data_IF_155965391647
#
_entry.id   IF_155965391647
#
_cell.length_a   1.000
_cell.length_b   1.000
_cell.length_c   1.000
_cell.angle_alpha   90.00
_cell.angle_beta   90.00
_cell.angle_gamma   90.00
#
_symmetry.space_group_name_H-M   'P 1'
#
loop_
_entity.id
_entity.type
_entity.pdbx_description
1 polymer ?
#
# COMPACT_ATOMS: atom_id res chain seq x y z
N UNK A 1 -2.98 14.67 -3.47
CA UNK A 1 -4.53 14.56 -2.15
C UNK A 1 -4.54 16.04 -1.47
N UNK A 2 -3.72 17.35 -1.52
CA UNK A 2 -3.58 18.27 -1.21
C UNK A 2 -4.72 19.55 -1.97
N UNK A 3 -4.55 19.08 -3.07
CA UNK A 3 -5.34 19.95 -4.08
C UNK A 3 -6.78 18.90 -4.59
N UNK A 4 -6.64 18.14 -4.44
CA UNK A 4 -8.09 17.22 -4.31
C UNK A 4 -9.15 17.74 -2.86
N UNK A 5 -8.19 17.80 -1.38
CA UNK A 5 -8.82 18.78 -0.66
C UNK A 5 -9.82 20.04 -0.88
N UNK A 6 -8.69 20.56 -1.32
CA UNK A 6 -9.18 22.01 -1.40
C UNK A 6 -10.62 21.55 -2.22
N UNK A 7 -10.64 20.95 -3.30
CA UNK A 7 -11.60 21.44 -4.24
C UNK A 7 -12.99 20.12 -3.91
N UNK A 8 -12.64 19.33 -3.00
CA UNK A 8 -13.79 19.01 -2.09
C UNK A 8 -14.02 19.28 -0.94
N UNK A 9 -13.21 20.79 -0.46
CA UNK A 9 -13.66 21.42 0.61
C UNK A 9 -13.81 19.89 1.94
N UNK A 10 -12.65 19.36 2.24
CA UNK A 10 -12.08 18.56 2.94
C UNK A 10 -11.34 19.07 4.16
N UNK A 11 -11.85 19.19 5.41
CA UNK A 11 -11.09 19.71 6.40
C UNK A 11 -11.04 18.63 7.24
N UNK A 12 -9.33 18.11 7.49
CA UNK A 12 -9.15 17.55 7.99
C UNK A 12 -7.89 18.32 9.46
N UNK A 13 -7.69 17.90 10.44
CA UNK A 13 -6.57 18.17 11.29
C UNK A 13 -5.62 17.48 11.40
N UNK A 14 -4.36 17.78 10.97
CA UNK A 14 -3.08 17.40 10.80
C UNK A 14 -3.44 15.65 9.72
N UNK A 15 -4.06 15.45 8.76
CA UNK A 15 -4.44 13.89 7.80
C UNK A 15 -2.78 13.70 7.61
N UNK A 16 -1.93 14.08 7.63
CA UNK A 16 -0.35 13.32 7.23
C UNK A 16 0.35 13.61 8.56
N UNK A 17 0.84 12.17 9.27
CA UNK A 17 1.94 12.37 9.75
C UNK A 17 3.56 13.04 9.44
N UNK A 18 3.87 13.82 10.40
CA UNK A 18 4.76 14.76 9.97
C UNK A 18 6.29 13.49 10.41
N UNK A 19 7.18 12.58 9.65
CA UNK A 19 7.86 12.14 10.18
C UNK A 19 8.72 12.56 8.48
N UNK A 20 10.29 11.32 8.58
CA UNK A 20 10.74 11.37 7.17
C UNK A 20 10.38 11.56 5.96
N UNK A 21 8.96 10.55 5.74
CA UNK A 21 8.45 10.87 4.95
C UNK A 21 6.87 10.67 5.53
N UNK A 22 5.77 11.43 4.75
CA UNK A 22 4.14 11.25 4.87
C UNK A 22 3.91 10.49 4.74
N UNK A 23 2.59 10.21 5.61
CA UNK A 23 1.95 8.98 5.21
C UNK A 23 0.24 9.32 6.15
N UNK A 24 -1.03 8.88 5.64
CA UNK A 24 -2.19 9.45 6.43
C UNK A 24 -1.97 8.81 7.49
N UNK A 25 -2.11 9.56 8.15
CA UNK A 25 -2.54 9.70 10.32
C UNK A 25 -3.63 8.71 10.12
N UNK A 26 -3.52 8.23 11.69
CA UNK A 26 -4.69 7.11 12.47
C UNK A 26 -5.26 7.67 13.79
N UNK A 27 -6.07 7.86 13.85
CA UNK A 27 -6.98 8.02 14.88
C UNK A 27 -6.71 7.28 16.47
N UNK A 28 -6.94 7.57 17.16
CA UNK A 28 -6.94 6.78 18.38
C UNK A 28 -7.70 5.16 19.08
N UNK A 29 -8.15 5.10 17.61
CA UNK A 29 -8.90 3.33 17.16
C UNK A 29 -7.91 2.79 16.44
N UNK A 30 -6.97 3.43 15.72
CA UNK A 30 -6.07 3.23 14.66
C UNK A 30 -6.71 3.17 13.20
N UNK A 31 -7.65 3.82 13.11
CA UNK A 31 -8.48 3.82 11.97
C UNK A 31 -7.83 5.10 11.28
N UNK A 32 -7.63 5.20 9.76
CA UNK A 32 -7.16 5.94 9.10
C UNK A 32 -8.05 7.16 8.79
N UNK A 33 -7.58 8.70 9.56
CA UNK A 33 -8.27 9.04 9.04
C UNK A 33 -9.24 10.18 8.12
N UNK A 34 -8.75 9.48 7.07
CA UNK A 34 -9.96 9.78 5.05
C UNK A 34 -10.66 8.64 5.48
N UNK A 35 -10.53 7.51 6.81
CA UNK A 35 -11.92 6.71 6.80
C UNK A 35 -13.22 7.07 7.64
N UNK A 36 -14.40 7.61 6.43
CA UNK A 36 -15.53 8.32 7.06
C UNK A 36 -16.14 6.77 7.62
N UNK A 37 -16.08 6.92 9.20
CA UNK A 37 -17.11 5.74 9.88
C UNK A 37 -18.52 5.74 9.69
N UNK A 38 -19.13 6.79 9.43
CA UNK A 38 -20.68 6.57 9.25
C UNK A 38 -21.15 6.11 7.56
N UNK A 39 -20.54 6.82 6.91
CA UNK A 39 -20.77 5.89 5.62
C UNK A 39 -19.60 4.98 5.22
N UNK A 40 -18.68 4.24 5.90
CA UNK A 40 -17.68 3.25 6.10
C UNK A 40 -16.96 3.46 4.70
N UNK A 41 -16.86 4.80 4.03
CA UNK A 41 -15.84 4.82 2.96
C UNK A 41 -14.48 5.75 2.96
N UNK A 42 -13.80 5.32 2.46
CA UNK A 42 -12.54 6.63 2.11
C UNK A 42 -12.57 7.98 1.32
N UNK A 43 -12.60 8.90 2.47
CA UNK A 43 -12.76 10.29 1.70
C UNK A 43 -12.43 10.71 0.27
N UNK A 44 -11.31 9.98 0.10
CA UNK A 44 -10.00 10.04 -0.75
C UNK A 44 -9.83 9.11 -1.66
N UNK A 45 -11.17 8.23 -1.59
CA UNK A 45 -11.35 7.06 -2.47
C UNK A 45 -10.43 6.81 -4.54
N UNK A 46 -10.97 8.21 -4.86
CA UNK A 46 -10.71 8.56 -5.78
C UNK A 46 -9.15 8.91 -6.14
N UNK A 47 -8.32 9.31 -4.77
CA UNK A 47 -7.01 10.10 -5.19
C UNK A 47 -6.26 9.25 -3.97
N UNK A 48 -6.86 7.82 -4.20
CA UNK A 48 -5.84 7.75 -2.69
C UNK A 48 -4.40 6.56 -3.19
N UNK A 49 -3.66 6.78 -2.57
CA UNK A 49 -1.79 6.24 -2.63
C UNK A 49 -2.10 5.04 -3.23
N UNK A 50 -1.18 4.72 -3.78
CA UNK A 50 -0.63 2.89 -4.66
C UNK A 50 -0.64 2.08 -3.22
N UNK A 51 -0.61 2.10 -2.47
CA UNK A 51 -0.55 0.94 -1.33
C UNK A 51 -2.00 0.99 -0.55
N UNK A 52 -2.82 1.90 -0.94
CA UNK A 52 -4.30 1.60 -0.85
C UNK A 52 -5.19 1.14 -1.71
N UNK A 53 -4.63 1.31 -2.93
CA UNK A 53 -5.26 0.75 -4.19
C UNK A 53 -4.99 -1.00 -4.20
N UNK A 54 -3.90 -0.80 -3.62
CA UNK A 54 -3.26 -2.43 -3.98
C UNK A 54 -3.56 -3.10 -2.61
N UNK A 55 -4.45 -2.36 -1.68
CA UNK A 55 -5.03 -3.63 -0.26
C UNK A 55 -6.01 -4.16 -0.56
N UNK A 56 -6.12 -5.52 -0.13
CA UNK A 56 -5.58 -6.00 1.07
C UNK A 56 -3.85 -6.48 0.47
N UNK A 57 -3.46 -6.30 -0.41
CA UNK A 57 -2.40 -6.78 -1.30
C UNK A 57 -0.96 -5.91 -0.12
N UNK A 58 -0.11 -6.46 -0.03
CA UNK A 58 1.06 -5.74 0.80
C UNK A 58 2.33 -6.57 -0.29
N UNK A 59 3.82 -5.92 0.22
CA UNK A 59 4.69 -6.20 -0.66
C UNK A 59 5.99 -6.20 0.46
N UNK A 60 7.23 -7.23 -0.05
CA UNK A 60 8.45 -6.61 0.35
C UNK A 60 9.39 -7.10 -0.64
N UNK A 61 10.31 -5.76 -0.30
CA UNK A 61 11.74 -6.41 -1.32
C UNK A 61 12.81 -6.67 -0.65
N UNK A 62 12.63 -8.05 -1.46
CA UNK A 62 13.84 -8.90 -1.07
C UNK A 62 15.36 -8.59 -1.73
N UNK A 63 16.26 -7.96 -1.33
CA UNK A 63 17.40 -7.83 -1.77
C UNK A 63 18.55 -8.75 -1.84
N UNK A 64 18.61 -9.85 -1.47
CA UNK A 64 19.09 -11.12 -1.68
C UNK A 64 19.28 -11.27 -2.53
N UNK A 65 17.70 -11.71 -3.28
CA UNK A 65 17.02 -12.34 -4.26
C UNK A 65 16.62 -11.35 -5.22
N UNK A 66 17.04 -10.72 -5.04
CA UNK A 66 16.57 -9.35 -6.18
C UNK A 66 15.18 -9.49 -6.65
N UNK A 67 13.99 -9.81 -5.23
CA UNK A 67 12.70 -10.25 -5.85
C UNK A 67 11.65 -8.69 -5.26
N UNK A 68 10.40 -9.20 -6.02
CA UNK A 68 9.41 -8.36 -4.40
C UNK A 68 8.51 -9.55 -4.53
N UNK A 69 8.48 -9.63 -2.75
CA UNK A 69 7.51 -10.85 -2.84
C UNK A 69 6.46 -10.16 -2.21
N UNK A 70 5.16 -10.87 -2.54
CA UNK A 70 3.68 -10.31 -2.49
C UNK A 70 2.93 -10.97 -1.45
N UNK A 71 2.23 -10.44 -0.46
CA UNK A 71 1.77 -10.77 0.33
C UNK A 71 0.14 -10.54 0.66
N UNK A 72 -0.78 -11.36 1.15
CA UNK A 72 -2.15 -11.19 1.20
C UNK A 72 -2.39 -10.78 2.84
N UNK A 73 -2.85 -9.89 3.47
CA UNK A 73 -3.50 -9.44 4.77
C UNK A 73 -4.23 -10.77 4.88
N UNK A 74 -3.84 -11.47 6.47
CA UNK A 74 -5.16 -12.73 6.81
C UNK A 74 -6.05 -11.83 7.36
N UNK A 75 -6.99 -12.94 7.43
CA UNK A 75 -8.61 -12.83 7.53
C UNK A 75 -8.87 -12.29 8.94
N UNK A 76 -8.28 -12.41 10.20
CA UNK A 76 -8.26 -12.09 11.06
C UNK A 76 -8.30 -10.36 11.06
N UNK A 77 -7.14 -9.67 10.25
CA UNK A 77 -7.29 -8.64 9.91
C UNK A 77 -7.78 -8.07 8.93
N UNK A 78 -8.25 -8.34 7.82
CA UNK A 78 -9.01 -7.92 7.15
C UNK A 78 -10.22 -9.24 6.51
N UNK A 79 -11.50 -8.83 6.58
CA UNK A 79 -12.25 -9.46 6.26
C UNK A 79 -12.79 -9.52 5.02
N UNK A 80 -12.28 -8.85 3.97
CA UNK A 80 -12.83 -8.36 2.42
C UNK A 80 -11.16 -9.14 1.82
N UNK A 81 -10.32 -9.32 2.62
CA UNK A 81 -8.95 -10.46 2.41
C UNK A 81 -9.49 -11.75 2.25
N UNK A 82 -9.95 -12.27 3.12
CA UNK A 82 -10.76 -13.47 3.33
C UNK A 82 -11.63 -13.74 1.91
N UNK A 83 -12.40 -12.97 1.89
CA UNK A 83 -13.48 -12.92 1.01
C UNK A 83 -12.84 -13.31 -0.42
N UNK A 84 -11.87 -12.25 -0.92
CA UNK A 84 -11.17 -11.80 -2.10
C UNK A 84 -10.11 -12.92 -2.31
N UNK A 85 -9.65 -13.51 -1.55
CA UNK A 85 -8.95 -15.21 -1.16
C UNK A 85 -10.20 -16.25 -2.21
N UNK A 86 -10.95 -16.17 -1.41
CA UNK A 86 -11.84 -17.41 -1.69
C UNK A 86 -12.43 -17.50 -3.34
N UNK A 87 -12.46 -16.50 -3.48
CA UNK A 87 -13.05 -16.11 -5.18
C UNK A 87 -11.71 -15.83 -5.87
N UNK A 88 -11.07 -16.92 -6.55
CA UNK A 88 -9.85 -17.47 -7.18
C UNK A 88 -9.91 -16.00 -8.40
N UNK A 89 -10.96 -16.00 -9.12
CA UNK A 89 -11.12 -15.67 -10.59
C UNK A 89 -10.50 -13.56 -9.84
N UNK A 90 -11.82 -13.08 -8.83
CA UNK A 90 -11.32 -12.18 -8.31
C UNK A 90 -10.28 -11.45 -7.87
N UNK A 91 -9.92 -12.70 -6.79
CA UNK A 91 -8.41 -12.46 -6.54
C UNK A 91 -7.05 -12.20 -7.53
N UNK A 92 -7.35 -13.22 -8.57
CA UNK A 92 -6.25 -12.92 -9.70
C UNK A 92 -6.46 -11.09 -10.63
N UNK A 93 -7.73 -11.21 -10.88
CA UNK A 93 -7.80 -9.80 -11.30
C UNK A 93 -7.58 -8.79 -10.55
N UNK A 94 -7.76 -8.35 -9.14
CA UNK A 94 -7.10 -7.59 -8.21
C UNK A 94 -5.27 -7.46 -7.80
N UNK A 95 -4.88 -8.63 -8.02
CA UNK A 95 -3.81 -9.20 -7.56
C UNK A 95 -2.69 -8.68 -8.64
N UNK A 96 -3.34 -8.62 -9.73
CA UNK A 96 -2.86 -8.10 -11.11
C UNK A 96 -2.48 -6.57 -11.12
N UNK A 97 -3.34 -5.80 -10.99
CA UNK A 97 -3.63 -4.27 -10.59
C UNK A 97 -2.61 -4.08 -9.25
N UNK A 98 -3.00 -4.77 -8.44
CA UNK A 98 -1.84 -4.21 -6.97
C UNK A 98 -0.30 -4.51 -7.28
N UNK A 99 -0.26 -5.30 -8.26
CA UNK A 99 1.36 -5.45 -9.14
C UNK A 99 1.61 -4.37 -9.77
N UNK A 100 0.56 -4.13 -10.25
CA UNK A 100 1.06 -2.75 -11.25
C UNK A 100 0.63 -1.45 -10.86
N UNK A 101 0.51 -1.27 -9.57
CA UNK A 101 0.02 -0.20 -8.89
C UNK A 101 1.37 -0.30 -8.22
N UNK A 102 1.82 -0.84 -7.37
CA UNK A 102 3.20 -1.29 -6.60
C UNK A 102 4.49 -1.27 -7.24
N UNK A 103 4.47 -1.83 -8.49
CA UNK A 103 5.67 -1.70 -9.61
C UNK A 103 5.73 -0.46 -9.87
N UNK A 104 5.20 0.33 -10.26
CA UNK A 104 4.99 1.54 -10.65
C UNK A 104 5.61 2.49 -9.21
N UNK A 105 4.83 2.46 -8.30
CA UNK A 105 5.48 3.14 -7.56
C UNK A 105 6.74 3.12 -6.68
N UNK A 106 7.29 1.27 -6.48
CA UNK A 106 8.97 1.11 -6.40
C UNK A 106 9.61 1.80 -7.31
N UNK A 107 9.34 1.78 -8.87
CA UNK A 107 10.38 2.65 -9.69
C UNK A 107 10.08 4.15 -9.79
N UNK A 108 9.34 4.82 -8.83
CA UNK A 108 9.62 5.96 -8.94
C UNK A 108 10.33 6.55 -7.79
N UNK A 109 9.97 5.71 -6.87
CA UNK A 109 10.90 6.50 -5.64
C UNK A 109 12.42 6.26 -5.76
N UNK A 110 13.05 7.05 -5.28
CA UNK A 110 14.66 7.28 -4.47
C UNK A 110 15.06 6.29 -3.78
N UNK A 111 16.23 6.17 -4.02
CA UNK A 111 16.96 5.33 -2.87
C UNK A 111 17.16 5.26 -1.62
N UNK A 112 16.83 6.67 -1.20
CA UNK A 112 16.57 7.08 0.54
C UNK A 112 14.96 6.34 0.66
N UNK A 113 14.14 6.75 0.00
CA UNK A 113 12.71 5.82 -0.07
C UNK A 113 12.42 4.68 -0.12
N UNK A 114 13.34 3.88 -1.31
CA UNK A 114 13.15 2.73 -0.87
C UNK A 114 13.54 1.94 0.10
N UNK A 115 14.89 2.45 0.91
CA UNK A 115 15.32 1.90 2.16
C UNK A 115 14.80 2.10 3.23
N UNK A 116 13.85 3.30 3.43
CA UNK A 116 12.65 3.41 3.98
C UNK A 116 12.00 2.53 4.04
N UNK A 117 11.24 2.08 2.74
CA UNK A 117 10.38 1.38 2.86
C UNK A 117 10.60 -0.17 3.10
N UNK A 118 11.92 -0.65 2.84
CA UNK A 118 12.13 -1.81 3.17
C UNK A 118 12.38 -2.50 4.65
N UNK A 119 12.06 -1.03 5.30
CA UNK A 119 12.22 -1.24 7.19
C UNK A 119 10.96 -1.50 7.50
N UNK A 120 9.88 -1.35 6.85
CA UNK A 120 8.22 -1.70 7.15
C UNK A 120 7.88 -2.85 7.16
N UNK A 121 7.71 -3.47 8.39
CA UNK A 121 6.86 -4.52 8.35
C UNK A 121 5.36 -4.78 8.52
N UNK A 122 5.06 -5.35 8.09
CA UNK A 122 3.25 -5.99 7.37
C UNK A 122 3.24 -7.27 8.24
N UNK A 123 2.78 -7.06 9.48
CA UNK A 123 2.19 -8.35 10.69
C UNK A 123 0.70 -9.05 10.25
N UNK A 124 0.79 -10.12 10.66
CA UNK A 124 -0.34 -10.88 9.71
C UNK A 124 -0.82 -10.93 8.20
N UNK A 125 0.49 -11.39 7.31
CA UNK A 125 0.39 -11.72 5.90
C UNK A 125 0.50 -13.07 6.07
N UNK A 126 0.36 -13.39 4.78
CA UNK A 126 0.99 -14.79 3.85
C UNK A 126 1.50 -14.75 2.96
N UNK A 127 2.35 -14.97 2.49
CA UNK A 127 3.27 -14.80 1.06
C UNK A 127 2.00 -15.64 0.32
N UNK A 128 2.15 -14.98 -1.15
CA UNK A 128 1.12 -15.40 -2.55
C UNK A 128 1.84 -15.61 -3.55
N UNK A 129 3.12 -14.86 -3.84
CA UNK A 129 3.54 -14.79 -4.63
C UNK A 129 4.98 -14.30 -4.89
N UNK A 130 5.70 -13.84 -6.09
CA UNK A 130 6.82 -12.85 -6.03
C UNK A 130 7.06 -12.81 -7.36
N UNK A 131 7.62 -11.90 -7.89
CA UNK A 131 8.75 -11.24 -9.20
C UNK A 131 9.61 -10.68 -9.38
N UNK A 132 10.21 -10.74 -9.99
CA UNK A 132 11.25 -10.38 -10.33
C UNK A 132 11.82 -8.12 -10.07
N UNK A 133 12.69 -8.16 -9.08
CA UNK A 133 12.31 -6.71 -9.08
C UNK A 133 12.93 -5.78 -10.46
N UNK A 134 12.38 -4.73 -10.76
CA UNK A 134 12.43 -3.75 -11.96
C UNK A 134 13.85 -3.63 -11.95
N UNK A 135 14.60 -3.61 -13.06
CA UNK A 135 16.41 -3.43 -13.27
C UNK A 135 16.43 -1.92 -12.61
N UNK A 136 15.38 -0.73 -12.68
CA UNK A 136 15.73 0.79 -12.23
C UNK A 136 15.53 0.48 -10.83
N UNK A 137 15.06 -0.02 -10.06
CA UNK A 137 14.83 -0.44 -8.60
C UNK A 137 16.30 -1.41 -8.53
N UNK A 138 16.67 -2.29 -8.64
CA UNK A 138 18.21 -3.04 -8.97
C UNK A 138 19.39 -1.73 -8.91
N UNK A 139 19.45 -1.31 -9.55
CA UNK A 139 20.08 0.16 -10.24
C UNK A 139 20.29 0.75 -8.46
N UNK A 140 19.40 1.45 -8.68
CA UNK A 140 19.13 2.90 -7.25
C UNK A 140 19.68 2.29 -5.90
N UNK A 141 19.35 0.80 -5.72
CA UNK A 141 19.59 -0.34 -4.55
C UNK A 141 21.36 -0.50 -4.62
N UNK A 142 21.79 -0.49 -5.69
CA UNK A 142 22.98 -1.05 -5.87
C UNK A 142 22.96 -2.37 -5.97
N UNK A 143 22.25 -3.17 -6.07
CA UNK A 143 22.11 -4.49 -6.02
C UNK A 143 22.63 -5.33 -7.13
#
# INVERSE_FOLDING_TARGET
>A
MKKYFAKQKIKLEKPFAKEKYSYPSVDEQFFCLFYNKESKRCLVHSVKPETCRAGPITFDINSKVKKVEWFLKKSEICAYAGELYKNKAAFEVHFQVAKEEIIRLISELNADELRALMRIEEPCTFKVGEDDLPVVVVGKLGL
#
